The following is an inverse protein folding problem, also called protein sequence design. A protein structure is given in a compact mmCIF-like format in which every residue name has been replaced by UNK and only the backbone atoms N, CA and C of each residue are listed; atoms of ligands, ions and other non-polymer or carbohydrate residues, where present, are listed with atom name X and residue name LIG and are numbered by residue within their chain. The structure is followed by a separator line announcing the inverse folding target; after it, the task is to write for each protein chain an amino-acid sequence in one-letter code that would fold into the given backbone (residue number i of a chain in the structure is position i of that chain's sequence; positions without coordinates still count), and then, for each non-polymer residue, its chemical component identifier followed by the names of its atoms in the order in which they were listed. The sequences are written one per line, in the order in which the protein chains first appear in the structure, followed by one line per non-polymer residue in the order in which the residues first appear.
data_IF_782698683105
#
_entry.id   IF_782698683105
#
_cell.length_a   1.000
_cell.length_b   1.000
_cell.length_c   1.000
_cell.angle_alpha   90.00
_cell.angle_beta   90.00
_cell.angle_gamma   90.00
#
_symmetry.space_group_name_H-M   'P 1'
#
loop_
_entity.id
_entity.type
_entity.pdbx_description
1 polymer ?
#
# COMPACT_ATOMS: atom_id res chain seq x y z
N UNK A 1 2.48 -41.01 59.95
CA UNK A 1 1.85 -40.47 59.36
C UNK A 1 2.70 -39.74 58.43
N UNK A 2 3.50 -39.78 57.30
CA UNK A 2 3.97 -38.38 56.23
C UNK A 2 3.32 -38.07 55.30
N UNK A 3 2.73 -37.06 55.39
CA UNK A 3 2.24 -36.20 54.00
C UNK A 3 2.76 -35.85 53.32
N UNK A 4 3.23 -36.72 52.28
CA UNK A 4 3.78 -35.90 50.99
C UNK A 4 2.85 -34.67 50.18
N UNK A 5 3.89 -33.57 50.61
CA UNK A 5 3.10 -31.94 49.71
C UNK A 5 4.03 -32.11 48.14
N UNK A 6 3.19 -32.63 46.80
CA UNK A 6 3.80 -32.46 45.92
C UNK A 6 3.39 -30.74 45.06
N UNK A 7 4.62 -30.41 45.52
CA UNK A 7 5.13 -29.26 44.29
C UNK A 7 4.67 -29.26 43.11
N UNK A 8 3.13 -28.75 42.44
CA UNK A 8 3.34 -28.50 40.92
C UNK A 8 3.72 -27.21 40.52
N UNK A 9 4.92 -27.55 40.01
CA UNK A 9 5.62 -26.37 39.20
C UNK A 9 4.62 -26.18 38.24
N UNK A 10 3.87 -24.60 37.91
CA UNK A 10 3.66 -24.30 36.83
C UNK A 10 4.80 -23.85 35.71
N UNK A 11 4.86 -24.39 34.92
CA UNK A 11 5.82 -23.53 33.65
C UNK A 11 5.14 -22.95 32.97
N UNK A 12 4.72 -21.72 33.13
CA UNK A 12 4.58 -21.07 32.51
C UNK A 12 5.05 -20.50 31.25
N UNK A 13 5.43 -21.11 30.03
CA UNK A 13 5.73 -21.16 28.76
C UNK A 13 5.42 -19.52 28.24
N UNK A 14 6.31 -18.38 28.39
CA UNK A 14 6.59 -17.00 27.97
C UNK A 14 6.82 -17.38 26.30
N UNK A 15 5.65 -17.44 25.94
CA UNK A 15 6.00 -17.28 23.44
C UNK A 15 5.89 -15.68 24.19
N UNK A 16 7.45 -15.41 23.49
CA UNK A 16 8.01 -14.27 23.37
C UNK A 16 7.69 -14.28 21.59
N UNK A 17 6.08 -13.21 21.17
CA UNK A 17 5.88 -13.12 19.93
C UNK A 17 6.98 -11.72 19.66
N UNK A 18 7.71 -12.31 18.49
CA UNK A 18 8.89 -11.19 18.19
C UNK A 18 8.22 -10.83 16.97
N UNK A 19 7.68 -9.13 17.23
CA UNK A 19 7.48 -8.75 15.92
C UNK A 19 8.40 -8.60 15.11
N UNK A 20 8.22 -9.14 13.46
CA UNK A 20 8.86 -8.97 12.39
C UNK A 20 9.03 -7.28 11.99
N UNK A 21 10.24 -6.49 11.38
CA UNK A 21 10.01 -5.30 11.30
C UNK A 21 9.39 -5.03 9.55
N UNK A 22 8.95 -4.05 9.64
CA UNK A 22 8.23 -3.71 8.45
C UNK A 22 8.91 -3.59 7.32
N UNK A 23 8.48 -4.84 6.29
CA UNK A 23 8.94 -5.02 4.98
C UNK A 23 8.71 -3.70 3.95
N UNK A 24 9.61 -2.89 3.27
CA UNK A 24 9.66 -2.23 2.46
C UNK A 24 9.55 -3.09 1.31
N UNK A 25 8.59 -2.88 0.40
CA UNK A 25 8.72 -3.20 -1.44
C UNK A 25 8.58 -2.13 -2.06
N UNK A 26 9.28 -2.39 -2.90
CA UNK A 26 9.37 -1.38 -4.59
C UNK A 26 8.24 -1.98 -5.51
N UNK A 27 7.36 -1.40 -5.77
CA UNK A 27 6.49 -2.13 -6.40
C UNK A 27 6.96 -1.93 -8.19
N UNK A 28 6.88 -3.10 -8.93
CA UNK A 28 7.95 -2.91 -9.94
C UNK A 28 6.34 -3.67 -10.82
N UNK A 29 5.76 -3.04 -12.01
CA UNK A 29 4.57 -3.67 -12.77
C UNK A 29 5.03 -4.68 -13.96
N UNK A 30 6.12 -4.12 -14.47
CA UNK A 30 7.35 -4.54 -15.59
C UNK A 30 7.95 -5.49 -15.27
N UNK A 31 7.70 -6.71 -13.94
CA UNK A 31 8.64 -7.77 -13.70
C UNK A 31 9.81 -7.74 -13.49
N UNK A 32 10.20 -6.49 -12.78
CA UNK A 32 12.03 -6.76 -12.70
C UNK A 32 12.17 -6.94 -11.05
N UNK A 33 11.48 -7.61 -10.24
CA UNK A 33 11.38 -8.34 -9.28
C UNK A 33 10.53 -9.69 -9.12
N UNK A 34 11.46 -10.95 -8.57
CA UNK A 34 11.15 -12.40 -8.66
C UNK A 34 9.70 -12.92 -7.83
N UNK A 35 9.59 -11.72 -6.93
CA UNK A 35 8.32 -12.13 -6.04
C UNK A 35 7.26 -11.03 -5.85
N UNK A 36 6.82 -10.84 -7.44
CA UNK A 36 5.45 -10.00 -7.47
C UNK A 36 4.55 -10.21 -8.15
N UNK A 37 3.42 -10.12 -7.61
CA UNK A 37 2.28 -10.33 -8.43
C UNK A 37 2.59 -9.37 -9.92
N UNK A 38 2.77 -10.30 -10.83
CA UNK A 38 2.47 -9.42 -12.35
C UNK A 38 1.44 -8.83 -12.61
N UNK A 39 1.30 -8.05 -13.05
CA UNK A 39 -0.39 -7.31 -13.60
C UNK A 39 -0.90 -7.92 -14.48
N UNK A 40 -1.81 -8.33 -14.65
CA UNK A 40 -2.89 -8.99 -16.06
C UNK A 40 -3.61 -7.74 -16.38
N UNK A 41 -3.03 -7.43 -17.85
CA UNK A 41 -4.22 -7.05 -17.91
C UNK A 41 -5.91 -7.30 -18.67
N UNK A 42 -6.28 -6.90 -17.52
CA UNK A 42 -7.77 -7.34 -17.78
C UNK A 42 -8.36 -6.26 -19.28
N UNK A 43 -7.94 -4.80 -19.14
CA UNK A 43 -8.75 -3.83 -20.33
C UNK A 43 -7.53 -3.39 -21.00
N UNK A 44 -7.77 -2.97 -22.05
CA UNK A 44 -6.98 -2.00 -22.30
C UNK A 44 -7.99 -0.44 -23.27
N UNK A 45 -7.77 0.73 -22.65
CA UNK A 45 -8.14 1.86 -23.06
C UNK A 45 -7.58 2.74 -23.82
N UNK A 46 -8.27 3.80 -24.03
CA UNK A 46 -7.76 4.95 -24.58
C UNK A 46 -8.09 6.17 -23.39
N UNK A 47 -6.66 6.19 -23.61
CA UNK A 47 -7.04 8.13 -22.34
C UNK A 47 -5.84 8.84 -22.59
N UNK A 48 -5.96 9.45 -21.49
CA UNK A 48 -4.84 10.73 -21.25
C UNK A 48 -4.40 10.86 -19.21
N UNK A 49 -2.80 10.71 -19.50
CA UNK A 49 -2.47 10.89 -18.18
C UNK A 49 -2.22 12.23 -17.84
N UNK A 50 -2.56 12.69 -17.15
CA UNK A 50 -1.83 14.31 -16.47
C UNK A 50 -1.55 14.95 -16.03
N UNK A 51 -1.14 14.08 -14.63
CA UNK A 51 -0.34 14.84 -13.85
C UNK A 51 0.00 13.66 -12.47
N UNK A 52 1.31 13.38 -12.03
CA UNK A 52 1.75 12.91 -10.93
C UNK A 52 0.81 12.05 -10.07
N UNK A 53 0.78 10.72 -9.59
CA UNK A 53 0.18 10.23 -9.08
C UNK A 53 -0.14 10.85 -7.68
N UNK A 54 -1.62 11.15 -7.35
CA UNK A 54 -1.74 11.44 -5.74
C UNK A 54 -1.63 10.22 -4.89
N UNK A 55 -1.79 9.41 -5.16
CA UNK A 55 -1.83 8.08 -4.14
C UNK A 55 -0.28 7.91 -3.45
N UNK A 56 0.66 7.91 -4.51
CA UNK A 56 1.79 7.82 -3.90
C UNK A 56 2.66 9.07 -5.36
N UNK A 57 4.10 9.29 -4.64
CA UNK A 57 4.63 10.52 -5.17
C UNK A 57 6.24 9.44 -5.31
N UNK A 58 5.64 9.38 -6.78
CA UNK A 58 7.15 8.44 -7.73
C UNK A 58 6.78 8.75 -9.17
N UNK A 59 8.20 9.07 -9.29
CA UNK A 59 8.75 9.71 -10.80
C UNK A 59 7.66 8.67 -12.22
N UNK A 60 7.22 7.28 -11.98
CA UNK A 60 6.99 6.81 -12.93
C UNK A 60 5.46 6.47 -12.92
N UNK A 61 4.86 7.55 -11.58
CA UNK A 61 3.41 6.75 -11.10
C UNK A 61 2.87 8.35 -12.04
N UNK A 62 1.66 7.44 -12.52
CA UNK A 62 1.01 8.98 -13.09
C UNK A 62 -0.91 9.11 -12.41
N UNK A 63 -1.04 9.85 -12.80
CA UNK A 63 -2.90 9.97 -12.40
C UNK A 63 -3.49 10.10 -14.17
N UNK A 64 -4.14 9.12 -14.36
CA UNK A 64 -5.08 8.94 -15.99
C UNK A 64 -6.35 9.04 -15.60
N UNK A 65 -7.19 9.53 -16.79
CA UNK A 65 -8.52 9.33 -17.12
C UNK A 65 -8.70 8.48 -18.28
N UNK A 66 -9.80 7.88 -18.87
CA UNK A 66 -10.23 6.39 -19.72
C UNK A 66 -11.80 6.38 -19.19
N UNK A 67 -12.03 6.56 -20.36
CA UNK A 67 -13.48 6.03 -20.24
C UNK A 67 -14.46 6.53 -19.46
N UNK A 68 -14.28 7.48 -18.79
CA UNK A 68 -15.13 8.61 -17.99
C UNK A 68 -14.45 8.57 -16.29
N UNK A 69 -13.51 7.42 -15.83
CA UNK A 69 -12.97 7.05 -14.89
C UNK A 69 -11.44 7.59 -14.96
N UNK A 70 -11.37 7.93 -13.46
CA UNK A 70 -9.83 8.26 -13.08
C UNK A 70 -9.12 6.84 -12.20
N UNK A 71 -8.18 6.91 -12.82
CA UNK A 71 -7.11 5.67 -12.37
C UNK A 71 -6.11 6.81 -11.96
N UNK A 72 -5.76 5.79 -11.16
CA UNK A 72 -4.45 6.38 -9.79
C UNK A 72 -4.10 5.41 -8.52
N UNK A 73 -2.97 4.49 -8.80
CA UNK A 73 -2.01 5.50 -9.57
C UNK A 73 -1.75 4.23 -11.28
N UNK A 74 -1.01 4.84 -12.16
CA UNK A 74 -0.70 4.08 -12.67
C UNK A 74 0.76 4.46 -13.15
N UNK A 75 1.43 3.23 -13.81
CA UNK A 75 2.51 3.02 -13.48
C UNK A 75 3.26 3.43 -15.56
N UNK A 76 4.36 3.90 -15.94
CA UNK A 76 4.77 3.83 -17.02
C UNK A 76 6.23 3.30 -17.34
N UNK A 77 6.07 2.72 -17.72
CA UNK A 77 7.65 1.58 -17.84
C UNK A 77 9.03 2.44 -18.78
N UNK A 78 9.98 2.43 -17.89
CA UNK A 78 11.01 3.34 -17.95
C UNK A 78 11.67 2.89 -19.74
N UNK A 79 11.84 4.27 -20.03
CA UNK A 79 12.55 4.34 -21.73
C UNK A 79 12.03 4.97 -22.39
N UNK A 80 12.28 5.42 -23.57
CA UNK A 80 11.58 6.19 -24.74
C UNK A 80 10.22 5.46 -25.07
N UNK A 81 9.54 6.55 -25.96
CA UNK A 81 8.40 6.35 -26.62
C UNK A 81 7.19 5.77 -25.60
N UNK A 82 6.74 6.34 -24.22
CA UNK A 82 6.13 6.23 -23.11
C UNK A 82 4.70 6.15 -23.48
N UNK A 83 3.68 5.68 -24.19
CA UNK A 83 2.64 5.61 -24.83
C UNK A 83 1.64 4.93 -24.37
N UNK A 84 2.13 4.17 -23.10
CA UNK A 84 1.53 3.08 -22.43
C UNK A 84 1.21 3.41 -20.51
N UNK A 85 0.48 3.66 -20.05
CA UNK A 85 0.01 3.18 -18.69
C UNK A 85 -0.24 2.16 -18.38
N UNK A 86 0.50 1.48 -17.13
CA UNK A 86 -0.42 0.03 -16.14
C UNK A 86 -1.17 0.47 -15.05
N UNK A 87 -2.15 0.59 -14.63
CA UNK A 87 -3.18 0.69 -13.40
C UNK A 87 -3.58 -0.64 -13.05
N UNK A 88 -2.43 -0.62 -11.94
CA UNK A 88 -2.87 -1.89 -11.30
C UNK A 88 -4.29 -2.05 -9.99
N UNK A 89 -4.91 -2.27 -9.89
CA UNK A 89 -5.84 -2.46 -8.79
C UNK A 89 -5.07 -2.05 -7.17
N UNK A 90 -4.52 -2.93 -7.09
CA UNK A 90 -3.48 -3.09 -5.76
C UNK A 90 -2.19 -3.68 -6.06
N UNK A 91 -1.22 -3.58 -5.21
CA UNK A 91 0.44 -4.75 -5.45
C UNK A 91 0.02 -5.43 -5.06
N UNK A 92 -1.04 -6.45 -4.68
CA UNK A 92 -1.26 -7.85 -4.58
C UNK A 92 -2.77 -7.95 -5.40
N UNK A 93 -3.31 -8.09 -6.30
CA UNK A 93 -3.63 -8.21 -6.81
C UNK A 93 -3.50 -8.03 -8.36
N UNK A 94 -3.05 -9.10 -9.17
CA UNK A 94 -2.41 -9.02 -10.49
C UNK A 94 -3.48 -8.01 -11.78
N UNK A 95 -5.09 -8.00 -11.52
CA UNK A 95 -6.04 -7.06 -12.43
C UNK A 95 -5.36 -5.96 -12.61
N UNK A 96 -5.39 -5.76 -13.60
CA UNK A 96 -4.80 -3.79 -14.82
C UNK A 96 -5.65 -3.33 -15.69
N UNK A 97 -5.47 -2.23 -15.42
CA UNK A 97 -6.08 -1.66 -16.86
C UNK A 97 -4.87 -1.16 -17.85
N UNK A 98 -4.54 -1.18 -19.03
CA UNK A 98 -3.74 -0.79 -19.75
C UNK A 98 -4.21 0.68 -20.61
N UNK A 99 -3.62 1.96 -20.21
CA UNK A 99 -3.93 2.88 -20.57
C UNK A 99 -2.97 3.27 -21.81
N UNK A 100 -3.46 3.88 -23.14
CA UNK A 100 -3.00 3.90 -24.34
C UNK A 100 -2.78 5.15 -24.29
N UNK A 101 -1.81 6.57 -24.43
CA UNK A 101 -2.13 7.74 -24.33
C UNK A 101 -1.65 8.26 -26.20
N UNK A 102 -1.56 9.04 -26.26
CA UNK A 102 -1.54 9.82 -28.07
C UNK A 102 -0.31 10.32 -27.76
N UNK A 103 0.15 10.86 -26.72
CA UNK A 103 1.30 11.65 -26.42
C UNK A 103 2.32 10.99 -25.43
N UNK A 104 3.37 11.35 -25.87
CA UNK A 104 4.19 10.11 -24.91
C UNK A 104 4.32 10.87 -23.45
N UNK A 105 4.43 10.34 -22.64
CA UNK A 105 4.74 10.66 -20.86
C UNK A 105 5.91 11.24 -21.01
N UNK A 106 5.92 12.50 -20.34
CA UNK A 106 7.21 13.02 -19.95
C UNK A 106 7.43 13.09 -18.40
N UNK A 107 8.03 12.37 -17.17
CA UNK A 107 8.23 12.50 -15.93
C UNK A 107 9.20 13.94 -15.47
N UNK A 108 9.88 14.52 -16.10
CA UNK A 108 10.59 15.24 -16.14
C UNK A 108 10.53 15.92 -14.75
N UNK A 109 9.28 16.42 -14.30
CA UNK A 109 8.51 17.58 -13.31
C UNK A 109 7.83 16.82 -12.24
N UNK A 110 8.16 15.00 -12.81
CA UNK A 110 7.56 14.29 -11.60
C UNK A 110 8.52 14.23 -10.19
N UNK A 111 8.26 14.54 -9.03
CA UNK A 111 9.05 14.32 -7.84
C UNK A 111 9.35 12.74 -7.87
N UNK A 112 10.72 12.28 -7.42
CA UNK A 112 10.89 11.12 -7.18
C UNK A 112 10.77 10.39 -5.89
N UNK A 113 10.63 8.72 -6.04
CA UNK A 113 10.49 8.80 -4.25
C UNK A 113 11.27 8.64 -3.38
N UNK A 114 11.00 9.42 -2.29
CA UNK A 114 11.31 9.45 -0.84
C UNK A 114 10.89 8.57 -0.16
N UNK A 115 11.14 6.82 0.19
CA UNK A 115 10.51 5.94 1.05
C UNK A 115 10.36 6.67 2.09
N UNK A 116 11.44 7.32 2.72
CA UNK A 116 11.33 8.10 4.31
C UNK A 116 9.90 8.96 4.87
N UNK A 117 9.35 9.77 3.59
CA UNK A 117 8.78 11.08 3.37
C UNK A 117 7.10 10.50 2.57
N UNK A 118 7.35 9.88 1.60
CA UNK A 118 6.29 9.16 0.51
C UNK A 118 5.13 8.16 1.09
N UNK A 119 3.65 8.61 1.91
CA UNK A 119 3.20 7.08 2.04
C UNK A 119 3.08 6.43 0.94
N UNK A 120 3.44 4.79 1.42
CA UNK A 120 3.06 3.64 0.31
C UNK A 120 1.72 4.06 -0.39
N UNK A 121 1.42 3.43 -1.04
CA UNK A 121 0.09 2.94 -1.67
C UNK A 121 -0.64 1.56 -1.65
N UNK A 122 0.18 0.72 -1.25
CA UNK A 122 -0.61 -0.57 -0.18
C UNK A 122 0.30 -0.67 1.30
N UNK A 123 -1.02 -1.23 1.73
CA UNK A 123 -0.29 -1.64 3.46
C UNK A 123 -0.65 -3.16 3.39
N UNK A 124 -0.14 -3.68 4.10
CA UNK A 124 -0.40 -5.15 4.02
C UNK A 124 -0.43 -5.24 5.98
N UNK A 125 -1.51 -5.46 6.67
CA UNK A 125 -1.23 -5.33 8.55
C UNK A 125 -0.54 -6.57 9.12
N UNK A 126 -0.20 -6.58 10.09
CA UNK A 126 0.41 -7.88 11.12
C UNK A 126 -0.81 -8.96 11.07
N UNK A 127 -2.04 -8.72 10.92
CA UNK A 127 -3.29 -9.78 10.95
C UNK A 127 -3.34 -9.75 9.33
N UNK A 128 -2.82 -9.99 8.53
CA UNK A 128 -2.95 -10.29 7.19
C UNK A 128 -3.85 -9.15 6.25
N UNK A 129 -4.70 -8.74 7.16
CA UNK A 129 -5.46 -7.31 6.05
C UNK A 129 -4.64 -6.55 5.54
N UNK A 130 -5.67 -6.30 4.21
CA UNK A 130 -5.09 -5.14 2.80
C UNK A 130 -5.51 -4.03 2.69
N UNK A 131 -4.67 -3.71 2.92
CA UNK A 131 -5.27 -1.67 2.61
C UNK A 131 -4.66 -0.72 1.73
N UNK A 132 -5.69 -0.49 0.88
CA UNK A 132 -4.84 0.47 0.10
C UNK A 132 -4.96 1.88 0.03
N UNK A 133 -4.23 2.54 -0.41
CA UNK A 133 -4.55 4.36 -0.35
C UNK A 133 -5.59 4.59 -1.23
N UNK A 134 -6.18 5.50 -0.28
CA UNK A 134 -7.42 6.00 -1.14
C UNK A 134 -7.34 8.19 -1.57
N UNK A 135 -8.18 8.60 -2.65
CA UNK A 135 -8.21 10.04 -2.14
C UNK A 135 -9.10 10.31 -1.66
N UNK A 136 -9.20 10.68 -0.30
CA UNK A 136 -10.27 11.30 0.57
C UNK A 136 -10.37 12.68 0.94
N UNK A 137 -11.08 13.02 0.99
CA UNK A 137 -11.54 14.72 1.83
C UNK A 137 -12.14 14.16 3.08
N UNK A 138 -12.57 13.02 3.23
CA UNK A 138 -13.00 12.81 5.02
C UNK A 138 -11.84 12.69 6.17
N UNK A 139 -12.29 13.22 7.17
CA UNK A 139 -11.60 13.47 8.45
C UNK A 139 -11.97 12.74 9.35
N UNK A 140 -11.73 12.28 10.01
CA UNK A 140 -12.47 11.42 11.35
C UNK A 140 -11.29 11.95 12.89
N UNK A 141 -12.24 12.48 13.49
CA UNK A 141 -11.63 13.18 14.92
C UNK A 141 -9.95 13.82 14.51
N UNK A 142 -10.05 14.97 13.37
CA UNK A 142 -9.01 15.63 13.20
C UNK A 142 -8.21 14.82 12.43
N UNK A 143 -8.45 13.82 12.43
CA UNK A 143 -7.61 12.86 11.37
C UNK A 143 -7.90 12.58 10.07
N UNK A 144 -7.03 12.91 8.87
CA UNK A 144 -7.02 12.35 7.84
C UNK A 144 -7.55 10.79 6.96
N UNK A 145 -8.21 10.55 6.58
CA UNK A 145 -8.31 9.58 6.15
C UNK A 145 -7.64 8.82 5.19
N UNK A 146 -6.73 7.75 5.04
CA UNK A 146 -5.81 7.74 3.94
C UNK A 146 -5.66 6.39 3.14
N UNK A 147 -6.83 5.48 3.94
CA UNK A 147 -6.14 3.85 3.48
C UNK A 147 -7.85 3.23 3.72
N UNK A 148 -8.42 2.67 2.72
CA UNK A 148 -9.15 1.95 2.70
C UNK A 148 -8.82 -0.02 2.74
N UNK A 149 -9.14 -0.45 4.07
CA UNK A 149 -9.04 -1.85 3.83
C UNK A 149 -10.10 -3.04 3.34
N UNK A 150 -9.93 -3.97 3.28
CA UNK A 150 -10.75 -5.09 3.04
C UNK A 150 -11.69 -5.70 3.47
N UNK A 151 -11.15 -5.57 4.97
CA UNK A 151 -12.54 -5.47 6.10
C UNK A 151 -13.19 -4.90 6.22
N UNK A 152 -13.27 -3.02 5.24
CA UNK A 152 -13.78 -1.94 5.22
C UNK A 152 -13.48 -1.38 5.64
N UNK A 153 -12.90 -1.55 7.26
CA UNK A 153 -11.93 -0.39 7.65
C UNK A 153 -11.18 0.87 7.01
N UNK A 154 -10.89 1.50 8.01
CA UNK A 154 -9.65 3.01 7.54
C UNK A 154 -9.05 3.02 8.37
N UNK A 155 -7.74 3.18 7.68
CA UNK A 155 -6.35 3.89 8.29
C UNK A 155 -6.62 5.12 8.31
N UNK A 156 -6.24 5.95 9.30
CA UNK A 156 -6.28 7.65 9.84
C UNK A 156 -4.87 8.14 10.04
N UNK A 157 -5.12 9.22 10.41
CA UNK A 157 -4.19 10.25 10.74
C UNK A 157 -2.75 9.47 10.42
N UNK A 158 -1.34 9.77 10.49
CA UNK A 158 -0.18 9.73 10.24
C UNK A 158 0.33 8.38 10.46
N UNK A 159 1.24 7.56 9.61
CA UNK A 159 2.20 6.98 9.38
C UNK A 159 3.29 6.95 10.59
N UNK A 160 3.54 6.04 11.38
CA UNK A 160 4.54 6.33 12.47
C UNK A 160 5.64 5.22 11.97
N UNK A 161 6.90 5.95 11.62
CA UNK A 161 8.01 5.03 11.30
C UNK A 161 9.36 4.96 12.09
N UNK A 162 9.09 5.57 13.44
CA UNK A 162 10.43 5.76 14.32
C UNK A 162 10.61 4.20 14.52
N UNK A 163 10.28 3.38 14.46
CA UNK A 163 10.54 1.92 15.26
C UNK A 163 10.80 1.27 13.53
N UNK A 164 11.58 0.10 13.93
CA UNK A 164 11.61 -0.83 12.85
C UNK A 164 10.14 -1.64 12.10
N UNK A 165 8.86 -1.85 13.18
CA UNK A 165 7.73 -2.21 13.07
C UNK A 165 6.85 -0.27 12.99
N UNK A 166 6.39 -0.50 11.61
CA UNK A 166 5.35 0.98 11.64
C UNK A 166 4.15 0.05 12.20
N UNK A 167 3.63 1.34 12.00
CA UNK A 167 2.07 1.42 12.82
C UNK A 167 1.16 2.43 12.44
N UNK A 168 -0.06 2.32 12.40
CA UNK A 168 -0.95 3.82 12.01
C UNK A 168 -1.99 3.55 13.20
N UNK A 169 -3.10 4.05 12.96
CA UNK A 169 -4.33 4.72 13.63
C UNK A 169 -5.61 3.55 12.68
N UNK A 170 -5.98 2.48 12.95
CA UNK A 170 -7.49 1.95 12.22
C UNK A 170 -8.47 2.24 12.75
N UNK A 171 -9.43 3.10 12.25
CA UNK A 171 -11.09 3.13 12.72
C UNK A 171 -11.62 2.52 12.46
N UNK A 172 -12.14 1.03 13.33
CA UNK A 172 -12.75 0.13 13.23
C UNK A 172 -14.42 0.47 14.12
N UNK A 173 -15.53 -0.10 13.93
CA UNK A 173 -17.26 0.04 14.42
C UNK A 173 -17.02 0.05 16.07
N UNK A 174 -15.48 -0.31 16.58
CA UNK A 174 -15.48 -0.33 18.17
C UNK A 174 -14.73 1.36 19.00
N UNK A 175 -13.78 1.35 17.78
CA UNK A 175 -12.92 3.11 18.11
C UNK A 175 -11.78 3.01 17.33
N UNK A 176 -10.74 3.68 17.74
CA UNK A 176 -9.28 3.50 17.12
C UNK A 176 -8.69 2.93 18.32
N UNK A 177 -8.01 2.39 17.64
CA UNK A 177 -6.59 1.39 17.87
C UNK A 177 -5.42 1.45 17.04
N UNK A 178 -4.49 1.18 17.44
CA UNK A 178 -3.53 1.28 16.92
C UNK A 178 -3.06 0.07 16.19
N UNK A 179 -2.73 -0.09 14.66
CA UNK A 179 -2.20 -1.67 14.11
C UNK A 179 -0.76 -0.98 13.84
N UNK A 180 -0.42 -2.50 13.55
CA UNK A 180 1.29 -2.61 12.60
C UNK A 180 1.44 -3.22 11.27
N UNK A 181 2.09 -2.64 10.85
CA UNK A 181 2.49 -2.96 9.59
C UNK A 181 3.36 -4.07 9.13
N UNK A 182 2.69 -4.98 8.85
CA UNK A 182 3.65 -6.24 8.18
C UNK A 182 4.52 -5.62 6.92
N UNK A 183 3.75 -5.18 5.74
CA UNK A 183 4.54 -4.92 4.29
C UNK A 183 3.94 -3.50 4.11
N UNK A 184 4.68 -2.71 3.05
CA UNK A 184 4.31 -1.51 2.42
C UNK A 184 4.56 -1.59 1.05
N UNK A 185 3.92 -1.01 0.10
CA UNK A 185 4.20 -0.88 -1.26
C UNK A 185 4.50 0.23 -1.50
N UNK A 186 5.43 0.63 -2.12
CA UNK A 186 5.98 1.76 -2.58
C UNK A 186 5.84 2.01 -4.23
#
# INVERSE_FOLDING_TARGET
MLRKVFCISLFLCSFVVSANDTVLKLYRPYGEVSEQVVPQVKKELLGECYSQSQLIIREDAWRCIAGGKTYDPCFVKAGPNRTEALCPRSPWNGDSVQIKVKVPLNNEHHKTLDMSRTYPWGIELTNGEQCRAIKSDMIYDQMPVRYKCSNKNYLVGYLQRCKTVWSMLEKTPQGVVTVELSKVWF
#
